data_IF_261714351006
#
_entry.id   IF_261714351006
#
_cell.length_a   1.000
_cell.length_b   1.000
_cell.length_c   1.000
_cell.angle_alpha   90.00
_cell.angle_beta   90.00
_cell.angle_gamma   90.00
#
_symmetry.space_group_name_H-M   'P 1'
#
loop_
_entity.id
_entity.type
_entity.pdbx_description
1 polymer ?
#
# COMPACT_ATOMS: atom_id res chain seq x y z
N UNK A 1 68.49 43.22 -7.04
CA UNK A 1 67.14 43.00 -6.71
C UNK A 1 66.35 42.18 -7.36
N UNK A 2 65.95 40.81 -7.53
CA UNK A 2 66.10 39.64 -7.14
C UNK A 2 64.31 39.18 -7.02
N UNK A 3 63.40 39.45 -7.94
CA UNK A 3 62.09 39.26 -7.54
C UNK A 3 62.14 37.36 -7.83
N UNK A 4 61.27 37.41 -6.72
CA UNK A 4 60.88 35.70 -5.93
C UNK A 4 59.24 35.85 -6.95
N UNK A 5 59.04 34.86 -7.85
CA UNK A 5 58.16 34.50 -8.34
C UNK A 5 57.36 33.81 -7.47
N UNK A 6 56.47 33.25 -6.56
CA UNK A 6 55.35 32.50 -6.21
C UNK A 6 54.55 31.96 -7.22
N UNK A 7 54.73 30.47 -7.49
CA UNK A 7 53.35 29.78 -7.86
C UNK A 7 52.49 29.44 -6.90
N UNK A 8 51.40 29.39 -6.80
CA UNK A 8 50.33 29.22 -5.67
C UNK A 8 49.55 28.33 -7.06
N UNK A 9 50.28 26.76 -7.04
CA UNK A 9 49.00 25.57 -7.14
C UNK A 9 47.88 25.64 -6.36
N UNK A 10 46.66 25.86 -7.00
CA UNK A 10 44.96 25.53 -6.42
C UNK A 10 44.95 24.20 -6.67
N UNK A 11 44.85 22.93 -5.91
CA UNK A 11 44.53 21.84 -6.07
C UNK A 11 43.01 21.91 -6.02
N UNK A 12 42.33 21.59 -7.07
CA UNK A 12 41.03 21.32 -7.30
C UNK A 12 40.48 19.82 -6.64
N UNK A 13 40.25 20.09 -5.42
CA UNK A 13 39.59 18.68 -4.64
C UNK A 13 38.15 18.74 -5.92
N UNK A 14 38.04 17.65 -6.79
CA UNK A 14 37.31 17.01 -6.86
C UNK A 14 36.38 16.01 -6.12
N UNK A 15 34.88 16.54 -5.56
CA UNK A 15 34.35 15.58 -4.58
C UNK A 15 33.64 14.48 -5.82
N UNK A 16 33.20 13.62 -5.30
CA UNK A 16 32.94 12.54 -6.14
C UNK A 16 31.23 13.01 -6.11
N UNK A 17 30.96 12.99 -7.18
CA UNK A 17 29.62 13.12 -7.40
C UNK A 17 28.53 11.79 -7.04
N UNK A 18 27.69 11.82 -6.12
CA UNK A 18 26.88 11.17 -5.16
C UNK A 18 26.29 10.63 -6.65
N UNK A 19 25.99 9.89 -7.27
CA UNK A 19 25.26 9.31 -7.99
C UNK A 19 23.74 9.39 -7.26
N UNK A 20 22.83 10.44 -7.26
CA UNK A 20 21.18 10.16 -6.98
C UNK A 20 20.06 9.54 -7.12
N UNK A 21 20.13 8.19 -6.45
CA UNK A 21 19.11 7.44 -6.92
C UNK A 21 18.39 8.04 -7.82
N UNK A 22 17.36 7.04 -8.99
CA UNK A 22 16.44 7.67 -9.54
C UNK A 22 15.49 8.42 -8.44
N UNK A 23 14.73 8.99 -9.04
CA UNK A 23 13.76 9.64 -7.63
C UNK A 23 12.55 8.67 -7.46
N UNK A 24 12.49 7.88 -8.58
CA UNK A 24 11.12 6.67 -8.79
C UNK A 24 11.12 5.55 -7.94
N UNK A 25 13.04 5.02 -7.96
CA UNK A 25 13.21 3.74 -7.55
C UNK A 25 13.03 3.16 -5.99
N UNK A 26 12.42 2.26 -5.50
CA UNK A 26 11.85 2.49 -3.95
C UNK A 26 12.09 0.26 -3.93
N UNK A 27 12.32 -0.23 -3.17
CA UNK A 27 12.83 -1.38 -2.91
C UNK A 27 12.29 -1.39 -1.34
N UNK A 28 11.68 -2.34 -1.00
CA UNK A 28 10.69 -2.84 0.28
C UNK A 28 11.12 -4.43 0.52
N UNK A 29 11.89 -4.77 1.08
CA UNK A 29 12.37 -6.37 2.07
C UNK A 29 11.54 -6.49 2.34
N UNK A 30 11.36 -7.81 1.98
CA UNK A 30 10.67 -8.57 3.01
C UNK A 30 10.76 -8.26 4.82
N UNK A 31 12.02 -8.65 5.14
CA UNK A 31 12.63 -8.05 6.35
C UNK A 31 12.18 -6.52 7.41
N UNK A 32 11.96 -5.66 6.21
CA UNK A 32 11.62 -4.25 6.45
C UNK A 32 10.18 -4.57 6.58
N UNK A 33 9.37 -5.10 5.45
CA UNK A 33 7.90 -5.10 5.61
C UNK A 33 7.76 -6.05 6.95
N UNK A 34 8.16 -6.70 7.26
CA UNK A 34 7.79 -7.64 8.27
C UNK A 34 7.69 -6.87 9.60
N UNK A 35 8.81 -5.66 9.89
CA UNK A 35 9.47 -5.01 10.79
C UNK A 35 7.77 -4.51 10.67
N UNK A 36 7.26 -3.33 9.81
CA UNK A 36 6.74 -2.45 9.62
C UNK A 36 5.18 -2.98 9.98
N UNK A 37 4.59 -4.31 9.37
CA UNK A 37 3.93 -5.20 10.19
C UNK A 37 3.25 -5.27 11.22
N UNK A 38 4.84 -5.30 12.58
CA UNK A 38 4.46 -5.81 14.09
C UNK A 38 4.52 -4.15 14.18
N UNK A 39 4.97 -3.18 13.92
CA UNK A 39 4.44 -1.70 14.30
C UNK A 39 3.37 -1.11 14.26
N UNK A 40 2.64 -1.95 12.75
CA UNK A 40 1.34 -1.58 12.84
C UNK A 40 0.21 -2.25 13.72
N UNK A 41 0.91 -3.63 14.61
CA UNK A 41 0.00 -4.56 15.01
C UNK A 41 -0.79 -3.43 16.21
N UNK A 42 0.41 -2.44 17.00
CA UNK A 42 -0.02 -1.83 17.86
C UNK A 42 -0.61 -0.27 18.10
N UNK A 43 -1.15 -0.09 16.40
CA UNK A 43 -1.59 1.02 16.18
C UNK A 43 -3.22 0.98 15.12
N UNK A 44 -3.52 -0.05 15.47
CA UNK A 44 -4.59 -0.61 15.11
C UNK A 44 -5.80 0.81 15.47
N UNK A 45 -6.45 0.73 14.51
CA UNK A 45 -7.54 2.14 14.82
C UNK A 45 -9.51 1.25 15.02
N UNK A 46 -10.31 1.85 15.94
CA UNK A 46 -11.85 1.46 15.36
C UNK A 46 -12.15 0.48 14.50
N UNK A 47 -11.70 1.03 12.82
CA UNK A 47 -12.12 0.46 12.15
C UNK A 47 -11.19 -1.32 11.67
N UNK A 48 -10.33 -1.58 12.93
CA UNK A 48 -10.01 -2.99 12.77
C UNK A 48 -8.92 -2.64 11.95
N UNK A 49 -8.28 -1.58 11.79
CA UNK A 49 -7.04 -1.34 10.44
C UNK A 49 -6.04 -0.52 10.93
N UNK A 50 -4.83 -1.03 10.61
CA UNK A 50 -3.99 0.33 11.09
C UNK A 50 -3.13 0.00 9.22
N UNK A 51 -3.10 1.23 9.06
CA UNK A 51 -1.98 1.70 7.33
C UNK A 51 -0.82 2.59 7.44
N UNK A 52 0.03 2.31 6.59
CA UNK A 52 1.42 3.14 6.55
C UNK A 52 1.46 3.52 5.06
N UNK A 53 2.02 4.49 4.39
CA UNK A 53 1.79 5.12 2.89
C UNK A 53 3.18 4.32 2.63
N UNK A 54 3.46 3.30 1.72
CA UNK A 54 4.92 3.54 1.78
C UNK A 54 5.49 4.17 0.62
N UNK A 55 4.87 4.55 -0.47
CA UNK A 55 4.99 5.48 -1.08
C UNK A 55 3.41 6.24 -1.77
N UNK A 56 3.72 7.09 -2.42
CA UNK A 56 2.83 7.48 -3.40
C UNK A 56 2.99 8.79 -4.44
N UNK A 57 2.93 8.11 -5.66
CA UNK A 57 3.30 8.48 -6.88
C UNK A 57 2.43 8.80 -7.60
N UNK A 58 2.21 9.65 -8.73
CA UNK A 58 1.25 10.61 -9.21
C UNK A 58 0.05 9.92 -9.90
N UNK A 59 -0.25 8.39 -10.20
CA UNK A 59 -0.90 7.38 -10.97
C UNK A 59 -0.98 5.86 -10.22
N UNK A 60 -0.43 6.00 -9.14
CA UNK A 60 0.00 4.87 -8.33
C UNK A 60 0.00 4.79 -6.82
N UNK A 61 -0.44 4.03 -5.99
CA UNK A 61 0.20 4.30 -4.43
C UNK A 61 -0.04 3.15 -3.77
N UNK A 62 1.56 2.86 -3.06
CA UNK A 62 1.74 1.59 -2.00
C UNK A 62 1.43 1.69 -0.76
N UNK A 63 0.27 1.16 -0.35
CA UNK A 63 0.28 1.06 1.53
C UNK A 63 0.73 -0.44 1.66
N UNK A 64 1.28 -0.20 3.03
CA UNK A 64 1.22 -1.49 4.19
C UNK A 64 -0.03 -1.66 4.99
N UNK A 65 -0.75 -2.42 4.97
CA UNK A 65 -2.18 -2.47 5.49
C UNK A 65 -2.18 -3.60 6.71
N UNK A 66 -2.72 -3.45 7.88
CA UNK A 66 -2.87 -4.38 8.69
C UNK A 66 -4.18 -4.66 9.11
N UNK A 67 -5.01 -5.68 9.13
CA UNK A 67 -6.36 -5.97 9.96
C UNK A 67 -6.53 -7.10 10.54
N UNK A 68 -7.08 -6.67 11.77
CA UNK A 68 -7.21 -7.75 13.27
C UNK A 68 -8.90 -7.81 13.00
N UNK A 69 -9.48 -7.62 12.46
CA UNK A 69 -11.43 -7.88 12.14
C UNK A 69 -11.48 -8.15 10.75
N UNK A 70 -12.77 -7.78 10.51
CA UNK A 70 -13.77 -8.00 8.76
C UNK A 70 -13.59 -6.40 9.01
N UNK A 71 -13.21 -6.10 7.37
CA UNK A 71 -13.53 -4.87 7.16
C UNK A 71 -14.82 -4.47 6.43
N UNK A 72 -15.45 -2.79 6.39
CA UNK A 72 -16.42 -2.75 5.78
C UNK A 72 -16.03 -2.82 4.12
N UNK A 73 -17.36 -3.24 3.83
CA UNK A 73 -17.29 -3.09 1.95
C UNK A 73 -16.65 -1.93 1.21
N UNK A 74 -15.69 -1.97 0.69
CA UNK A 74 -15.06 -1.46 -0.18
C UNK A 74 -15.65 -1.15 -2.16
N UNK A 75 -15.96 -0.49 -2.49
CA UNK A 75 -15.96 -0.31 -3.85
C UNK A 75 -15.60 1.38 -4.63
N UNK A 76 -14.78 0.99 -5.45
CA UNK A 76 -13.82 2.15 -6.22
C UNK A 76 -14.30 2.00 -7.78
N UNK A 77 -15.18 3.02 -7.81
CA UNK A 77 -15.45 2.96 -9.78
C UNK A 77 -14.05 3.43 -10.41
N UNK A 78 -13.38 3.76 -9.75
CA UNK A 78 -12.47 4.14 -11.27
C UNK A 78 -10.64 3.79 -10.83
N UNK A 79 -11.02 3.01 -9.47
CA UNK A 79 -9.45 2.65 -9.38
C UNK A 79 -9.64 0.93 -8.98
N UNK A 80 -8.13 0.80 -9.01
CA UNK A 80 -7.83 -1.09 -9.50
C UNK A 80 -7.26 -1.12 -8.02
N UNK A 81 -7.63 -2.11 -7.25
CA UNK A 81 -6.90 -2.56 -6.16
C UNK A 81 -5.60 -3.80 -6.64
N UNK A 82 -4.21 -4.07 -6.67
CA UNK A 82 -3.72 -5.29 -6.37
C UNK A 82 -3.12 -5.37 -5.13
N UNK A 83 -3.63 -6.19 -4.39
CA UNK A 83 -3.22 -6.77 -3.56
C UNK A 83 -1.95 -8.49 -3.18
N UNK A 84 -0.73 -7.99 -2.44
CA UNK A 84 0.28 -8.67 -2.17
C UNK A 84 0.42 -9.23 -0.89
N UNK A 85 -0.61 -10.19 0.02
CA UNK A 85 -0.87 -10.81 1.22
C UNK A 85 0.94 -10.86 1.49
N UNK A 86 0.91 -10.34 2.63
CA UNK A 86 2.34 -10.28 3.58
C UNK A 86 2.53 -11.50 4.74
N UNK A 87 1.45 -11.23 5.37
CA UNK A 87 1.51 -11.96 6.62
C UNK A 87 -0.03 -12.52 7.30
N UNK A 88 -0.82 -13.58 7.92
CA UNK A 88 -1.84 -13.79 8.29
C UNK A 88 -2.83 -14.65 7.30
N UNK A 89 -4.06 -14.67 7.56
CA UNK A 89 -5.09 -15.61 6.48
C UNK A 89 -6.18 -14.89 6.69
N UNK A 90 -6.73 -14.83 6.03
CA UNK A 90 -8.57 -13.60 5.85
C UNK A 90 -9.04 -14.51 4.50
N UNK A 91 -10.51 -13.43 4.72
CA UNK A 91 -11.24 -14.27 3.14
C UNK A 91 -11.40 -12.83 2.81
N UNK A 92 -11.02 -12.80 1.10
CA UNK A 92 -11.78 -11.20 0.02
C UNK A 92 -13.06 -12.76 -0.27
N UNK A 93 -13.98 -11.37 0.10
CA UNK A 93 -15.02 -11.25 -0.53
C UNK A 93 -15.51 -10.36 -1.80
N UNK A 94 -15.63 -10.62 -2.70
CA UNK A 94 -15.78 -9.93 -4.42
C UNK A 94 -16.68 -10.02 -4.85
N UNK A 95 -17.34 -9.32 -5.24
CA UNK A 95 -19.07 -9.04 -6.04
C UNK A 95 -19.77 -9.28 -5.31
N UNK A 96 -20.82 -9.09 -5.51
CA UNK A 96 -22.65 -9.27 -4.94
C UNK A 96 -22.89 -7.59 -5.01
N UNK A 97 -24.03 -7.26 -4.33
CA UNK A 97 -24.43 -6.54 -3.58
C UNK A 97 -24.20 -6.12 -2.22
N UNK A 98 -23.71 -4.37 -2.19
CA UNK A 98 -23.17 -3.78 -1.29
C UNK A 98 -24.73 -3.15 -0.50
N UNK A 99 -24.86 -3.34 0.39
CA UNK A 99 -25.71 -3.26 1.27
C UNK A 99 -25.71 -1.97 1.42
N UNK A 100 -26.02 -0.74 2.28
CA UNK A 100 -26.04 0.65 3.26
C UNK A 100 -24.76 0.77 2.28
N UNK A 101 -25.12 0.90 1.13
CA UNK A 101 -23.82 1.92 0.15
C UNK A 101 -23.96 3.46 0.41
N UNK A 102 -22.73 3.59 0.32
CA UNK A 102 -22.80 5.63 0.50
C UNK A 102 -21.38 5.83 0.11
N UNK A 103 -21.31 6.89 -0.20
CA UNK A 103 -20.37 7.80 -0.75
C UNK A 103 -19.29 8.19 0.83
N UNK A 104 -17.45 7.82 0.33
CA UNK A 104 -16.94 7.55 1.43
C UNK A 104 -15.41 8.72 1.00
N UNK A 105 -15.06 9.26 1.40
CA UNK A 105 -13.68 10.00 0.77
C UNK A 105 -13.95 10.52 -0.30
N UNK A 106 -13.64 10.10 -1.67
CA UNK A 106 -13.43 10.99 -2.52
C UNK A 106 -14.57 10.83 -4.12
N UNK A 107 -14.71 11.47 -5.33
CA UNK A 107 -15.75 10.81 -5.92
C UNK A 107 -15.36 9.66 -6.36
N UNK A 108 -16.84 8.35 -6.72
CA UNK A 108 -16.44 7.28 -6.79
C UNK A 108 -15.98 6.13 -5.93
N UNK A 109 -15.49 6.37 -4.88
CA UNK A 109 -15.38 5.91 -3.66
C UNK A 109 -16.39 5.55 -2.38
N UNK A 110 -16.33 4.34 -2.28
CA UNK A 110 -18.19 4.26 -1.89
C UNK A 110 -17.74 3.09 -0.06
N UNK A 111 -18.06 2.94 0.67
CA UNK A 111 -18.64 2.09 1.61
C UNK A 111 -19.75 1.11 2.07
N UNK A 112 -19.83 0.20 2.34
CA UNK A 112 -21.08 -0.33 2.31
C UNK A 112 -21.09 -1.02 4.07
N UNK A 113 -22.87 -1.52 4.48
CA UNK A 113 -22.18 -2.30 6.31
C UNK A 113 -22.26 -3.62 5.64
N UNK A 114 -22.68 -4.16 4.41
CA UNK A 114 -22.38 -5.48 4.28
C UNK A 114 -22.31 -5.80 2.73
N UNK A 115 -21.78 -7.19 2.03
CA UNK A 115 -22.14 -8.05 1.12
C UNK A 115 -23.09 -8.84 1.10
N UNK A 116 -24.09 -8.73 0.38
CA UNK A 116 -25.17 -9.86 0.15
C UNK A 116 -24.67 -10.72 -1.28
N UNK A 117 -24.31 -11.71 -1.32
CA UNK A 117 -23.36 -13.07 -2.22
C UNK A 117 -22.17 -12.14 -2.42
N UNK A 118 -21.80 -12.99 -3.62
CA UNK A 118 -20.46 -12.71 -3.98
C UNK A 118 -19.63 -13.74 -3.61
N UNK A 119 -18.24 -13.53 -4.21
CA UNK A 119 -18.03 -15.14 -4.17
C UNK A 119 -16.28 -15.10 -3.12
N UNK A 120 -16.69 -15.72 -2.19
CA UNK A 120 -15.28 -16.03 -1.14
C UNK A 120 -13.93 -16.66 -2.13
N UNK A 121 -12.89 -16.30 -1.11
CA UNK A 121 -11.43 -16.76 -1.93
C UNK A 121 -10.69 -16.82 -0.41
N UNK A 122 -10.15 -17.91 -0.11
CA UNK A 122 -9.23 -17.99 1.43
C UNK A 122 -7.82 -17.42 0.94
N UNK A 123 -7.41 -16.44 1.69
CA UNK A 123 -6.33 -15.66 1.39
C UNK A 123 -5.17 -15.87 2.53
N UNK A 124 -4.01 -16.23 1.67
CA UNK A 124 -3.01 -16.46 2.99
C UNK A 124 -1.27 -15.67 2.17
N UNK A 125 -0.29 -15.57 2.86
CA UNK A 125 0.59 -14.90 2.76
C UNK A 125 1.43 -15.71 1.47
N UNK A 126 1.72 -15.00 0.69
CA UNK A 126 2.27 -15.04 -0.62
C UNK A 126 1.30 -15.07 -1.80
N UNK A 127 -0.13 -14.41 -1.56
CA UNK A 127 -1.18 -14.94 -2.63
C UNK A 127 -1.14 -13.06 -3.09
N UNK A 128 -1.07 -13.68 -4.11
CA UNK A 128 -1.87 -12.03 -5.18
C UNK A 128 -3.19 -11.58 -5.31
N UNK A 129 -3.33 -10.85 -5.79
CA UNK A 129 -5.15 -10.79 -5.81
C UNK A 129 -5.28 -9.25 -6.60
N UNK A 130 -6.07 -9.50 -7.62
CA UNK A 130 -6.13 -8.10 -8.54
C UNK A 130 -7.61 -7.97 -8.61
N UNK A 131 -8.39 -7.04 -8.27
CA UNK A 131 -9.79 -6.48 -7.82
C UNK A 131 -9.74 -5.04 -8.78
N UNK A 132 -10.76 -5.51 -10.15
CA UNK A 132 -11.25 -4.51 -10.91
C UNK A 132 -11.91 -3.72 -10.49
N UNK A 133 -11.43 -1.98 -10.95
CA UNK A 133 -12.30 -1.14 -10.24
C UNK A 133 -13.73 -1.31 -10.44
N UNK A 134 -15.04 -0.55 -10.00
CA UNK A 134 -16.43 -1.01 -10.05
C UNK A 134 -16.56 -2.03 -9.24
N UNK A 135 -15.88 -2.97 -9.18
CA UNK A 135 -16.25 -4.58 -8.22
C UNK A 135 -16.33 -3.85 -6.72
N UNK A 136 -17.65 -4.37 -5.85
CA UNK A 136 -17.50 -3.96 -4.52
C UNK A 136 -17.04 -5.64 -3.63
N UNK A 137 -16.23 -5.25 -3.08
CA UNK A 137 -15.42 -6.36 -2.18
C UNK A 137 -15.23 -6.10 -0.73
N UNK A 138 -14.54 -6.72 0.13
CA UNK A 138 -14.29 -7.02 1.21
C UNK A 138 -13.88 -7.90 2.22
N UNK A 139 -12.76 -7.49 2.78
CA UNK A 139 -11.86 -8.55 3.62
C UNK A 139 -12.12 -8.81 5.11
N UNK A 140 -12.31 -10.14 4.91
CA UNK A 140 -12.33 -10.79 6.39
C UNK A 140 -11.67 -11.24 6.96
N UNK A 141 -11.68 -11.05 8.57
CA UNK A 141 -9.90 -11.86 9.32
C UNK A 141 -11.30 -12.66 10.09
N UNK A 142 -10.54 -13.59 10.70
CA UNK A 142 -11.05 -14.61 11.55
C UNK A 142 -10.86 -14.36 12.91
N UNK A 143 -11.45 -14.32 14.37
CA UNK A 143 -11.75 -13.84 15.31
C UNK A 143 -9.75 -14.36 15.52
N UNK A 144 -8.68 -13.48 16.49
CA UNK A 144 -8.09 -13.56 16.94
C UNK A 144 -6.63 -13.93 16.05
N UNK A 145 -7.07 -14.11 14.50
CA UNK A 145 -6.07 -13.56 13.61
C UNK A 145 -5.49 -12.68 12.93
N UNK A 146 -4.94 -11.71 12.13
CA UNK A 146 -4.61 -10.81 11.00
C UNK A 146 -4.87 -11.45 9.97
N UNK A 147 -4.55 -10.24 9.14
CA UNK A 147 -4.17 -10.19 7.51
C UNK A 147 -3.43 -9.19 7.35
N UNK A 148 -2.23 -9.26 6.56
CA UNK A 148 -1.88 -7.60 6.45
C UNK A 148 -1.29 -7.83 4.83
N UNK A 149 -1.19 -6.82 4.17
CA UNK A 149 -1.01 -6.83 2.84
C UNK A 149 -0.48 -5.78 2.23
N UNK A 150 0.39 -5.49 1.44
CA UNK A 150 0.92 -4.44 0.27
C UNK A 150 -0.38 -4.51 -0.68
N UNK A 151 -1.18 -3.14 -0.24
CA UNK A 151 -2.20 -2.56 -1.66
C UNK A 151 -1.34 -1.81 -2.46
N UNK A 152 -1.64 -2.18 -4.11
CA UNK A 152 -1.20 -0.93 -5.07
C UNK A 152 -2.68 -0.65 -5.35
N UNK A 153 -2.98 0.71 -5.63
CA UNK A 153 -3.90 1.50 -5.74
C UNK A 153 -3.81 2.19 -7.36
N UNK A 154 -3.88 2.31 -9.18
CA UNK A 154 -4.00 2.69 -9.47
C UNK A 154 -5.08 2.80 -10.51
N UNK A 155 -5.34 4.13 -11.28
CA UNK A 155 -6.61 4.02 -11.90
C UNK A 155 -6.79 3.16 -13.10
N UNK A 156 -7.69 2.47 -13.27
CA UNK A 156 -8.44 2.04 -14.54
C UNK A 156 -8.20 3.26 -15.56
N UNK A 157 -7.84 2.60 -16.67
CA UNK A 157 -7.63 2.81 -17.84
C UNK A 157 -9.37 3.63 -17.73
N UNK A 158 -9.21 4.77 -18.46
CA UNK A 158 -10.56 5.98 -19.14
C UNK A 158 -10.68 5.34 -20.50
#
# INVERSE_FOLDING_TARGET
MKATLSVIVAAILLAPALSAEPPTLAVWKASELKQRDEALSTKIGPDHSARETLADYEHHRFRLLRRDADGNPEQHDTIIDVVFVQSGEGTLVVGGTMIGKRASGGAGEYLGTSLEGGQRRSLGAGDVVHIPAAIPHSFLVPKGKHLTYVLVKFPAKG
#
